data_IF_879842006638
#
_entry.id   IF_879842006638
#
_cell.length_a   1.000
_cell.length_b   1.000
_cell.length_c   1.000
_cell.angle_alpha   90.00
_cell.angle_beta   90.00
_cell.angle_gamma   90.00
#
_symmetry.space_group_name_H-M   'P 1'
#
loop_
_entity.id
_entity.type
_entity.pdbx_description
1 polymer ?
#
# COMPACT_ATOMS: atom_id res chain seq x y z
N UNK A 1 -13.87 17.15 6.49
CA UNK A 1 -14.50 15.66 6.27
C UNK A 1 -15.35 15.33 4.89
N UNK A 2 -14.40 14.55 4.56
CA UNK A 2 -15.27 14.38 2.88
C UNK A 2 -16.26 12.66 3.08
N UNK A 3 -17.32 12.59 2.27
CA UNK A 3 -17.80 11.03 2.57
C UNK A 3 -16.90 10.36 1.86
N UNK A 4 -16.03 9.74 1.31
CA UNK A 4 -15.38 8.71 0.39
C UNK A 4 -14.05 9.03 0.54
N UNK A 5 -12.92 8.77 0.86
CA UNK A 5 -11.99 8.64 0.54
C UNK A 5 -10.75 7.71 0.43
N UNK A 6 -9.73 7.64 -0.77
CA UNK A 6 -9.17 6.16 -1.49
C UNK A 6 -7.59 6.46 -1.05
N UNK A 7 -6.82 5.46 -0.74
CA UNK A 7 -6.16 5.43 -0.47
C UNK A 7 -5.18 4.31 -1.41
N UNK A 8 -3.90 4.21 -1.49
CA UNK A 8 -3.38 3.31 -2.57
C UNK A 8 -1.94 2.74 -2.21
N UNK A 9 -1.72 1.65 -1.99
CA UNK A 9 0.07 1.80 -1.74
C UNK A 9 -0.14 0.02 -2.53
N UNK A 10 1.60 -0.64 -2.62
CA UNK A 10 1.76 -2.07 -3.19
C UNK A 10 1.53 -3.20 -1.97
N UNK A 11 1.69 -2.63 -0.55
CA UNK A 11 1.84 -3.28 0.68
C UNK A 11 2.54 -4.42 0.66
N UNK A 12 4.13 -4.23 0.33
CA UNK A 12 4.91 -5.17 0.20
C UNK A 12 6.27 -4.95 0.66
N UNK A 13 6.39 -5.29 2.06
CA UNK A 13 5.36 -5.84 3.20
C UNK A 13 4.46 -5.07 4.04
N UNK A 14 2.91 -4.70 4.55
CA UNK A 14 2.51 -3.77 4.74
C UNK A 14 3.44 -3.42 6.24
N UNK A 15 3.43 -1.95 6.42
CA UNK A 15 4.37 -1.25 7.52
C UNK A 15 3.55 -0.42 8.44
N UNK A 16 4.49 0.36 9.64
CA UNK A 16 4.17 1.00 10.22
C UNK A 16 3.70 2.13 9.45
N UNK A 17 4.67 2.54 8.43
CA UNK A 17 4.24 3.90 8.00
C UNK A 17 3.27 3.82 6.64
N UNK A 18 2.39 2.54 6.59
CA UNK A 18 1.24 2.55 5.91
C UNK A 18 0.19 2.74 6.67
N UNK A 19 0.71 2.31 7.40
CA UNK A 19 -0.41 2.66 8.54
C UNK A 19 -0.75 3.88 8.81
N UNK A 20 0.15 4.74 9.46
CA UNK A 20 0.68 5.95 9.24
C UNK A 20 -0.42 6.87 8.31
N UNK A 21 -0.10 6.30 7.23
CA UNK A 21 -0.83 7.21 5.95
C UNK A 21 -2.14 6.57 5.83
N UNK A 22 -2.27 5.73 5.94
CA UNK A 22 -3.99 4.80 5.93
C UNK A 22 -4.99 5.67 6.86
N UNK A 23 -4.37 5.42 8.15
CA UNK A 23 -4.80 6.19 9.53
C UNK A 23 -5.38 7.91 9.05
N UNK A 24 -4.19 8.96 8.61
CA UNK A 24 -4.48 10.06 8.34
C UNK A 24 -5.72 10.61 7.17
N UNK A 25 -6.00 9.38 6.45
CA UNK A 25 -6.41 9.28 5.32
C UNK A 25 -8.14 9.49 5.88
N UNK A 26 -8.09 8.09 6.74
CA UNK A 26 -9.53 7.74 7.32
C UNK A 26 -9.81 8.68 8.94
N UNK A 27 -9.02 9.61 9.48
CA UNK A 27 -9.35 11.12 9.72
C UNK A 27 -9.64 11.85 8.99
N UNK A 28 -9.60 11.76 7.60
CA UNK A 28 -10.21 13.09 6.21
C UNK A 28 -11.68 12.22 6.04
N UNK A 29 -11.92 11.40 5.64
CA UNK A 29 -13.14 11.16 5.05
C UNK A 29 -14.12 9.73 6.30
N UNK A 30 -15.24 9.64 5.95
CA UNK A 30 -16.68 8.65 6.86
C UNK A 30 -15.87 7.12 6.29
N UNK A 31 -16.02 7.03 5.08
CA UNK A 31 -15.91 5.61 4.57
C UNK A 31 -14.17 5.98 3.91
N UNK A 32 -13.27 4.44 4.11
CA UNK A 32 -11.69 4.85 3.68
C UNK A 32 -12.03 3.77 2.46
N UNK A 33 -11.82 3.57 1.24
CA UNK A 33 -11.06 2.59 0.36
C UNK A 33 -10.05 2.34 0.62
N UNK A 34 -9.31 1.14 0.57
CA UNK A 34 -8.27 1.17 0.59
C UNK A 34 -7.48 0.09 -0.41
N UNK A 35 -6.74 0.56 -1.51
CA UNK A 35 -6.54 0.19 -2.85
C UNK A 35 -5.19 -0.78 -2.94
N UNK A 36 -5.09 -2.02 -2.77
CA UNK A 36 -3.94 -2.97 -3.08
C UNK A 36 -3.77 -2.31 -4.23
N UNK A 37 -2.31 -1.73 -4.60
CA UNK A 37 -1.68 -1.74 -6.06
C UNK A 37 -0.77 -3.38 -6.32
N UNK A 38 -0.90 -3.46 -7.88
CA UNK A 38 -0.58 -5.03 -8.45
C UNK A 38 -1.10 -5.96 -8.05
N UNK A 39 -2.39 -6.01 -8.04
CA UNK A 39 -3.26 -7.45 -7.58
C UNK A 39 -2.81 -8.09 -8.40
N UNK A 40 -2.56 -8.09 -9.61
CA UNK A 40 -2.10 -8.74 -10.82
C UNK A 40 -0.87 -8.89 -11.07
N UNK A 41 0.05 -10.32 -10.70
CA UNK A 41 1.60 -9.94 -11.12
C UNK A 41 1.46 -9.21 -12.57
N UNK A 42 0.54 -10.44 -13.51
CA UNK A 42 0.53 -10.85 -15.20
C UNK A 42 0.06 -9.31 -15.67
N UNK A 43 -0.32 -7.79 -15.03
CA UNK A 43 -0.99 -6.49 -15.06
C UNK A 43 0.07 -5.56 -14.75
N UNK A 44 1.12 -5.68 -14.50
CA UNK A 44 2.36 -4.93 -13.96
C UNK A 44 2.68 -4.42 -15.58
N UNK A 45 2.95 -3.07 -15.63
CA UNK A 45 3.57 -2.71 -16.98
C UNK A 45 4.99 -2.00 -16.33
N UNK A 46 6.02 -2.22 -17.49
CA UNK A 46 6.93 -1.43 -16.73
C UNK A 46 6.92 -0.23 -16.67
N UNK A 47 7.53 0.66 -16.33
CA UNK A 47 7.61 1.96 -15.98
C UNK A 47 9.27 3.05 -15.63
N UNK A 48 9.54 3.40 -16.31
CA UNK A 48 11.01 3.58 -15.88
C UNK A 48 11.56 4.14 -14.36
N UNK A 49 10.25 4.27 -13.77
CA UNK A 49 9.86 5.14 -12.41
C UNK A 49 9.86 3.76 -11.16
N UNK A 50 9.57 2.74 -12.08
CA UNK A 50 8.65 1.44 -11.70
C UNK A 50 9.54 0.44 -11.91
N UNK A 51 10.71 -0.10 -12.62
CA UNK A 51 11.28 -1.02 -12.94
C UNK A 51 11.95 -2.01 -11.90
N UNK A 52 12.03 -1.51 -10.84
CA UNK A 52 12.77 -2.76 -9.64
C UNK A 52 11.70 -3.12 -9.31
N UNK A 53 10.17 -2.15 -9.00
CA UNK A 53 8.96 -2.11 -8.17
C UNK A 53 8.42 -3.61 -8.67
N UNK A 54 8.78 -3.50 -10.25
CA UNK A 54 7.90 -4.15 -11.18
C UNK A 54 8.64 -5.88 -11.01
N UNK A 55 9.22 -6.39 -10.05
CA UNK A 55 10.12 -7.35 -10.26
C UNK A 55 9.68 -8.57 -9.26
N UNK A 56 9.67 -9.84 -9.46
CA UNK A 56 8.86 -10.71 -8.63
C UNK A 56 9.79 -10.60 -7.20
N UNK A 57 10.98 -10.41 -7.03
CA UNK A 57 11.46 -10.25 -5.62
C UNK A 57 11.18 -8.71 -4.85
N UNK A 58 10.75 -8.33 -5.47
CA UNK A 58 9.97 -6.58 -5.13
C UNK A 58 8.48 -7.16 -4.78
N UNK A 59 8.00 -8.26 -5.13
CA UNK A 59 6.64 -8.08 -4.93
C UNK A 59 6.50 -10.32 -4.48
N UNK A 60 6.86 -10.37 -3.42
CA UNK A 60 7.17 -11.50 -2.85
C UNK A 60 5.56 -11.96 -2.35
N UNK A 61 4.85 -11.10 -1.60
CA UNK A 61 3.61 -11.64 -1.21
C UNK A 61 2.47 -11.51 -2.17
N UNK A 62 1.43 -12.52 -2.24
CA UNK A 62 0.15 -12.33 -3.03
C UNK A 62 -0.78 -11.24 -2.65
N UNK A 63 -1.69 -11.21 -3.51
CA UNK A 63 -2.91 -10.15 -3.34
C UNK A 63 -3.43 -10.25 -1.73
N UNK A 64 -3.66 -11.91 -2.00
CA UNK A 64 -4.62 -11.94 -0.30
C UNK A 64 -3.97 -11.89 0.61
N UNK A 65 -2.55 -12.40 0.82
CA UNK A 65 -2.01 -12.01 1.85
C UNK A 65 -1.89 -10.69 2.36
N UNK A 66 -1.98 -10.07 1.26
CA UNK A 66 -1.55 -8.26 1.78
C UNK A 66 -2.99 -8.08 2.25
N UNK A 67 -4.15 -8.23 1.33
CA UNK A 67 -5.10 -8.15 1.87
C UNK A 67 -5.64 -8.85 3.20
N UNK A 68 -5.54 -9.66 3.59
CA UNK A 68 -5.80 -10.35 5.16
C UNK A 68 -5.16 -9.10 5.94
N UNK A 69 -3.49 -9.29 5.63
CA UNK A 69 -2.86 -8.60 6.95
C UNK A 69 -3.19 -6.82 7.06
N UNK A 70 -3.67 -6.46 5.92
CA UNK A 70 -4.31 -4.62 6.17
C UNK A 70 -5.63 -5.14 6.73
N UNK A 71 -6.29 -6.18 6.88
CA UNK A 71 -7.77 -6.23 7.14
C UNK A 71 -7.40 -6.54 8.87
N UNK A 72 -6.13 -7.27 8.96
CA UNK A 72 -6.00 -7.38 10.78
C UNK A 72 -5.07 -6.08 10.98
N UNK A 73 -4.42 -5.50 10.19
CA UNK A 73 -4.02 -4.31 10.78
C UNK A 73 -4.87 -3.23 11.00
N UNK A 74 -6.29 -2.87 10.66
CA UNK A 74 -6.88 -1.96 10.41
C UNK A 74 -7.74 -2.27 11.77
N UNK A 75 -7.94 -4.02 12.33
CA UNK A 75 -8.54 -4.33 13.28
C UNK A 75 -7.70 -4.28 14.93
N UNK A 76 -6.16 -4.07 14.67
CA UNK A 76 -5.63 -3.85 15.68
C UNK A 76 -5.54 -2.64 16.32
N UNK A 77 -5.94 -1.72 14.62
CA UNK A 77 -5.72 -0.19 15.27
C UNK A 77 -6.87 0.60 15.63
N UNK A 78 -8.02 -0.56 15.86
CA UNK A 78 -9.36 -0.20 16.04
C UNK A 78 -10.24 0.75 15.08
N UNK A 79 -9.93 0.39 14.13
CA UNK A 79 -11.18 1.12 12.73
C UNK A 79 -11.97 0.05 12.34
N UNK A 80 -13.12 0.37 12.99
CA UNK A 80 -14.01 -0.44 12.44
C UNK A 80 -14.48 -0.72 11.56
N UNK A 81 -14.56 -2.25 10.72
CA UNK A 81 -15.28 -2.87 9.65
C UNK A 81 -15.92 -2.01 8.35
N UNK A 82 -16.72 -1.58 9.13
CA UNK A 82 -18.01 -0.54 8.49
C UNK A 82 -17.43 0.25 7.56
N UNK A 83 -16.32 1.22 8.28
CA UNK A 83 -15.62 2.30 7.87
C UNK A 83 -14.77 2.34 6.65
N UNK A 84 -14.18 0.48 6.43
CA UNK A 84 -13.47 1.28 5.18
C UNK A 84 -13.63 -0.33 4.31
N UNK A 85 -13.39 -0.08 3.24
CA UNK A 85 -13.35 -1.47 1.91
C UNK A 85 -12.08 -1.82 1.63
N UNK A 86 -11.27 -2.70 1.21
CA UNK A 86 -9.99 -3.47 0.56
C UNK A 86 -10.33 -3.61 -0.48
N UNK A 87 -9.81 -2.99 -1.44
CA UNK A 87 -10.32 -3.52 -3.09
C UNK A 87 -8.83 -3.48 -3.97
N UNK A 88 -8.70 -4.44 -5.34
CA UNK A 88 -7.91 -4.17 -5.82
C UNK A 88 -7.78 -2.85 -6.85
N UNK A 89 -6.41 -2.29 -6.85
CA UNK A 89 -6.09 -0.98 -7.20
C UNK A 89 -5.18 -1.19 -8.93
N UNK A 90 -5.64 -1.41 -9.85
CA UNK A 90 -4.76 -1.39 -10.84
C UNK A 90 -3.99 -0.62 -11.67
N UNK A 91 -3.17 0.41 -10.66
CA UNK A 91 -2.46 1.47 -11.63
C UNK A 91 -1.77 1.84 -12.42
N UNK A 92 -1.36 0.74 -13.17
CA UNK A 92 -0.65 0.03 -14.45
C UNK A 92 -2.25 0.43 -15.87
N UNK A 93 -3.00 -0.19 -15.14
CA UNK A 93 -4.61 0.15 -16.16
C UNK A 93 -5.48 1.07 -15.52
N UNK A 94 -4.60 2.52 -15.19
CA UNK A 94 -5.63 3.75 -15.06
C UNK A 94 -6.94 3.34 -15.51
N UNK A 95 -7.85 3.33 -16.10
CA UNK A 95 -8.63 3.29 -16.88
C UNK A 95 -9.94 2.18 -16.19
N UNK A 96 -9.60 1.22 -15.09
CA UNK A 96 -10.27 0.10 -14.23
C UNK A 96 -9.86 0.57 -13.29
N UNK A 97 -9.75 1.79 -12.99
CA UNK A 97 -9.53 2.45 -11.09
C UNK A 97 -10.72 2.52 -10.54
N UNK A 98 -11.69 3.38 -11.47
CA UNK A 98 -13.20 3.40 -11.04
C UNK A 98 -14.16 2.69 -11.01
N UNK A 99 -13.85 1.34 -11.99
CA UNK A 99 -14.76 -0.30 -11.69
C UNK A 99 -14.75 -0.50 -10.08
N UNK A 100 -13.04 0.05 -9.38
CA UNK A 100 -13.03 -0.83 -7.80
C UNK A 100 -13.38 0.43 -6.78
N UNK A 101 -12.84 1.70 -7.60
CA UNK A 101 -13.34 2.61 -6.09
C UNK A 101 -14.30 3.71 -6.88
N UNK A 102 -14.84 4.59 -6.03
CA UNK A 102 -15.85 5.72 -6.66
C UNK A 102 -15.33 6.65 -6.69
N UNK A 103 -15.74 6.92 -8.25
CA UNK A 103 -15.17 8.16 -9.23
C UNK A 103 -15.21 9.58 -8.56
N UNK A 104 -16.19 9.91 -7.26
CA UNK A 104 -16.27 10.80 -6.37
C UNK A 104 -15.86 11.02 -5.14
N UNK A 105 -14.96 10.40 -5.17
CA UNK A 105 -13.91 10.05 -3.78
C UNK A 105 -13.00 11.29 -3.64
N UNK A 106 -12.18 11.44 -2.78
CA UNK A 106 -10.92 12.16 -2.89
C UNK A 106 -10.06 10.97 -2.67
N UNK A 107 -8.86 11.31 -3.85
CA UNK A 107 -8.00 9.97 -3.60
C UNK A 107 -6.48 10.54 -2.79
N UNK A 108 -6.20 10.33 -1.65
CA UNK A 108 -4.97 10.58 -0.92
C UNK A 108 -4.10 10.16 -1.64
N UNK A 109 -2.69 10.89 -1.23
CA UNK A 109 -1.04 10.48 -1.41
C UNK A 109 -0.23 11.20 -0.52
N UNK A 110 0.37 10.27 0.19
CA UNK A 110 1.64 10.88 0.37
C UNK A 110 2.75 10.63 -0.35
N UNK A 111 3.39 11.59 -0.70
CA UNK A 111 4.71 11.40 -1.74
C UNK A 111 6.00 11.67 -0.98
N UNK A 112 6.48 10.44 -1.45
CA UNK A 112 8.18 9.94 -0.82
C UNK A 112 9.21 9.95 -1.93
N UNK A 113 8.31 9.60 -3.22
CA UNK A 113 9.28 9.20 -4.60
C UNK A 113 8.97 9.66 -5.49
N UNK A 114 9.53 9.50 -6.89
CA UNK A 114 8.91 9.64 -7.97
C UNK A 114 8.16 8.66 -8.64
N UNK A 115 7.71 7.78 -8.00
CA UNK A 115 6.88 7.11 -8.88
C UNK A 115 5.56 7.60 -7.89
N UNK A 116 5.71 8.12 -6.83
CA UNK A 116 4.02 8.80 -6.06
C UNK A 116 3.85 10.34 -6.97
N UNK A 117 4.74 10.90 -7.45
CA UNK A 117 4.46 12.26 -8.30
C UNK A 117 3.96 11.23 -9.36
N UNK A 118 4.42 10.24 -9.95
CA UNK A 118 3.80 9.44 -11.47
C UNK A 118 2.15 9.56 -11.00
N UNK A 119 1.83 8.32 -9.82
CA UNK A 119 0.75 8.26 -9.29
C UNK A 119 -0.44 9.61 -8.96
N UNK A 120 0.05 10.64 -8.59
CA UNK A 120 -0.48 12.08 -8.80
C UNK A 120 -1.00 12.20 -9.93
N UNK A 121 0.49 12.05 -10.77
CA UNK A 121 -0.31 12.40 -12.40
C UNK A 121 -1.16 11.77 -13.24
N UNK A 122 -1.54 10.32 -12.87
CA UNK A 122 -2.06 9.40 -13.37
C UNK A 122 -3.32 9.44 -13.17
N UNK A 123 -3.59 10.09 -11.28
CA UNK A 123 -4.99 10.34 -10.91
C UNK A 123 -5.11 11.52 -11.60
N UNK A 124 -4.69 12.43 -11.57
CA UNK A 124 -5.50 13.53 -12.42
C UNK A 124 -5.56 13.32 -13.64
N UNK A 125 -4.80 12.66 -14.55
CA UNK A 125 -5.12 12.33 -15.77
C UNK A 125 -6.21 11.67 -16.05
N UNK A 126 -6.90 11.09 -15.07
CA UNK A 126 -8.28 10.25 -14.91
C UNK A 126 -9.42 11.49 -14.55
N UNK A 127 -9.26 12.58 -14.74
CA UNK A 127 -10.04 13.70 -13.78
C UNK A 127 -10.55 13.09 -12.17
N UNK A 128 -10.08 12.67 -11.73
CA UNK A 128 -10.44 12.17 -9.75
C UNK A 128 -9.61 13.09 -9.08
N UNK A 129 -10.35 13.66 -8.22
CA UNK A 129 -10.08 14.50 -7.10
C UNK A 129 -8.94 14.22 -6.55
N UNK A 130 -7.66 14.90 -6.03
CA UNK A 130 -6.72 14.11 -5.23
C UNK A 130 -6.52 15.43 -4.30
N UNK A 131 -5.75 14.86 -3.03
CA UNK A 131 -5.54 15.37 -1.94
C UNK A 131 -3.70 14.32 -1.43
N UNK A 132 -2.87 15.65 -1.55
CA UNK A 132 -1.58 15.21 -0.90
C UNK A 132 -1.37 15.12 0.76
N UNK A 133 -1.15 14.51 1.15
CA UNK A 133 -1.51 14.77 2.59
C UNK A 133 -0.04 15.35 3.15
N UNK A 134 1.02 14.93 2.35
CA UNK A 134 2.47 15.31 2.47
C UNK A 134 3.25 15.13 1.82
N UNK A 135 4.64 15.33 1.29
CA UNK A 135 5.49 15.65 0.86
C UNK A 135 6.75 15.08 1.94
N UNK A 136 7.35 14.08 1.76
CA UNK A 136 8.86 13.55 2.46
C UNK A 136 9.88 13.45 1.47
N UNK A 137 10.96 13.54 1.97
CA UNK A 137 12.15 13.22 1.22
C UNK A 137 12.95 12.17 2.40
N UNK A 138 13.77 11.08 1.69
CA UNK A 138 15.19 10.69 2.47
C UNK A 138 14.68 9.87 3.43
N UNK A 139 15.38 10.37 4.67
CA UNK A 139 15.01 9.82 5.85
C UNK A 139 13.50 9.91 6.26
N UNK A 140 12.91 10.95 5.81
CA UNK A 140 11.34 11.42 6.36
C UNK A 140 10.40 10.36 6.16
N UNK A 141 10.52 10.44 4.84
CA UNK A 141 9.84 8.98 4.37
C UNK A 141 10.06 7.43 5.47
N UNK A 142 11.19 7.00 6.13
CA UNK A 142 10.64 6.38 7.28
C UNK A 142 11.09 4.97 6.22
N UNK A 143 10.20 4.25 7.12
CA UNK A 143 10.25 2.56 6.87
C UNK A 143 9.59 2.25 5.89
N UNK A 144 10.42 1.57 4.72
CA UNK A 144 10.06 1.18 3.27
C UNK A 144 10.00 -0.52 3.65
N UNK A 145 8.98 -1.03 2.49
CA UNK A 145 8.60 -2.54 2.46
C UNK A 145 10.05 -3.01 1.74
N UNK A 146 11.12 -2.04 0.88
CA UNK A 146 12.40 -2.80 0.73
C UNK A 146 13.16 -3.23 1.92
N UNK A 147 13.35 -1.87 2.77
CA UNK A 147 14.10 -2.15 3.77
C UNK A 147 13.57 -3.59 4.78
N UNK A 148 12.56 -3.64 5.10
CA UNK A 148 12.14 -4.59 5.73
C UNK A 148 12.18 -5.91 5.03
N UNK A 149 11.95 -6.13 3.58
CA UNK A 149 12.12 -7.44 3.14
C UNK A 149 13.67 -7.75 2.59
N UNK A 150 14.61 -6.93 3.07
CA UNK A 150 16.39 -6.72 3.29
C UNK A 150 16.50 -7.21 4.56
N UNK A 151 15.41 -6.94 5.54
CA UNK A 151 16.29 -7.18 7.15
C UNK A 151 15.20 -8.82 7.19
N UNK A 152 14.49 -9.00 6.70
CA UNK A 152 14.16 -10.20 6.73
C UNK A 152 15.21 -11.25 5.75
N UNK A 153 15.52 -10.72 4.84
CA UNK A 153 16.12 -11.60 3.87
C UNK A 153 18.35 -12.08 4.59
N UNK A 154 18.43 -10.52 5.00
CA UNK A 154 19.84 -11.00 6.13
C UNK A 154 19.52 -11.49 7.29
N UNK A 155 18.31 -11.94 8.21
CA UNK A 155 18.07 -12.17 9.45
C UNK A 155 18.15 -11.12 10.59
N UNK A 156 18.07 -10.16 9.96
CA UNK A 156 18.34 -8.97 11.40
C UNK A 156 16.65 -8.47 11.53
N UNK A 157 16.53 -7.65 12.59
CA UNK A 157 14.94 -7.88 13.29
C UNK A 157 14.16 -6.53 12.74
N UNK A 158 13.09 -7.05 12.40
CA UNK A 158 12.36 -6.12 12.04
C UNK A 158 10.85 -6.38 12.31
N UNK A 159 10.56 -6.78 13.71
CA UNK A 159 9.20 -6.92 14.08
C UNK A 159 8.84 -5.23 14.37
N UNK A 160 9.66 -4.86 14.98
CA UNK A 160 9.23 -3.19 15.69
C UNK A 160 9.19 -2.42 14.09
N UNK A 161 8.77 -2.61 12.70
CA UNK A 161 8.67 -2.02 11.46
C UNK A 161 7.23 -1.95 11.39
N UNK A 162 6.50 -3.34 11.93
CA UNK A 162 5.22 -3.40 11.47
C UNK A 162 4.38 -3.69 12.31
N UNK A 163 2.73 -3.26 12.07
CA UNK A 163 2.10 -4.05 13.44
C UNK A 163 2.32 -5.28 13.39
N UNK A 164 1.94 -5.70 15.17
CA UNK A 164 2.43 -7.45 15.55
C UNK A 164 1.36 -8.35 14.57
N UNK A 165 0.24 -8.32 14.54
CA UNK A 165 -0.51 -8.96 13.50
C UNK A 165 0.05 -9.24 12.11
N UNK A 166 0.53 -8.46 11.52
CA UNK A 166 1.66 -8.55 10.17
C UNK A 166 2.63 -9.46 10.38
N UNK A 167 3.80 -9.03 11.84
CA UNK A 167 5.04 -9.88 12.31
C UNK A 167 4.20 -11.04 12.72
N UNK A 168 3.04 -12.09 12.97
CA UNK A 168 2.76 -12.80 13.30
C UNK A 168 1.76 -13.75 12.22
N UNK A 169 1.45 -12.73 11.29
CA UNK A 169 0.69 -13.48 10.04
C UNK A 169 2.24 -14.44 9.23
N UNK A 170 3.07 -12.90 8.84
CA UNK A 170 4.30 -13.80 8.23
C UNK A 170 5.35 -14.72 8.59
N UNK A 171 5.41 -15.07 9.69
CA UNK A 171 5.74 -16.16 10.23
C UNK A 171 4.54 -17.37 10.26
N UNK A 172 4.02 -17.38 10.87
CA UNK A 172 2.97 -18.41 10.94
C UNK A 172 2.66 -19.13 9.28
N UNK A 173 2.31 -18.06 8.15
CA UNK A 173 2.50 -17.84 6.81
C UNK A 173 4.06 -18.77 6.26
N UNK A 174 5.06 -18.79 6.44
CA UNK A 174 6.13 -19.03 6.49
C UNK A 174 6.77 -17.96 5.23
N UNK A 175 6.26 -16.92 5.18
CA UNK A 175 6.86 -15.56 4.31
C UNK A 175 8.06 -15.25 4.21
N UNK A 176 8.44 -15.02 5.54
CA UNK A 176 9.86 -14.93 6.02
C UNK A 176 10.60 -15.81 5.32
N UNK A 177 10.50 -17.00 4.91
CA UNK A 177 11.06 -17.71 4.38
C UNK A 177 11.35 -17.63 3.22
N UNK A 178 10.08 -17.55 2.34
CA UNK A 178 10.13 -17.28 1.22
C UNK A 178 10.90 -16.57 0.19
N UNK A 179 10.76 -14.94 1.11
CA UNK A 179 11.80 -13.94 1.03
C UNK A 179 13.17 -14.07 1.35
N UNK A 180 13.24 -15.28 2.30
CA UNK A 180 15.06 -15.86 2.33
C UNK A 180 15.72 -16.86 1.18
N UNK A 181 14.88 -17.40 0.44
CA UNK A 181 15.16 -18.11 -0.47
C UNK A 181 14.64 -17.37 -2.20
N UNK A 182 14.53 -16.25 -2.11
CA UNK A 182 14.20 -15.29 -3.48
C UNK A 182 15.56 -14.66 -3.74
#
# INVERSE_FOLDING_TARGET
MTETGVVNARFQIPHLKHIEYVLAAKMRCRKLYIGITNPDPSCVRESVNDEIRSTPEANPLTYLERFEMIKASMEEFGVPRSDYEIVPFPIHRPEYITQYTPADAVYYLGICDGWDEEKLKILKGLGLETEVLWRRTGEECGVTGTWIRSCIATGEEWEHLVPRCVYQYIREHGIDKRIKSS
#
